data_IF_658170707955
#
_entry.id   IF_658170707955
#
_cell.length_a   1.000
_cell.length_b   1.000
_cell.length_c   1.000
_cell.angle_alpha   90.00
_cell.angle_beta   90.00
_cell.angle_gamma   90.00
#
_symmetry.space_group_name_H-M   'P 1'
#
loop_
_entity.id
_entity.type
_entity.pdbx_description
1 polymer ?
#
# COMPACT_ATOMS: atom_id res chain seq x y z
N UNK A 1 26.35 -15.71 -15.58
CA UNK A 1 25.42 -15.25 -16.86
C UNK A 1 24.21 -16.26 -16.50
N UNK A 2 22.88 -15.84 -15.91
CA UNK A 2 21.51 -16.49 -16.26
C UNK A 2 20.58 -15.12 -16.21
N UNK A 3 20.46 -14.71 -17.12
CA UNK A 3 19.11 -12.82 -17.35
C UNK A 3 18.14 -13.97 -17.73
N UNK A 4 17.44 -13.82 -16.34
CA UNK A 4 15.84 -14.74 -16.34
C UNK A 4 15.57 -14.28 -17.53
N UNK A 5 14.62 -15.62 -18.76
CA UNK A 5 14.21 -15.10 -19.73
C UNK A 5 12.91 -14.12 -19.54
N UNK A 6 12.63 -13.59 -20.15
CA UNK A 6 11.01 -12.69 -19.96
C UNK A 6 10.13 -14.06 -20.29
N UNK A 7 10.03 -14.91 -20.66
CA UNK A 7 9.12 -15.96 -20.88
C UNK A 7 8.88 -16.76 -19.21
N UNK A 8 10.58 -16.83 -18.28
CA UNK A 8 10.51 -17.17 -17.54
C UNK A 8 9.62 -16.63 -16.22
N UNK A 9 9.62 -14.96 -16.30
CA UNK A 9 8.80 -14.18 -16.06
C UNK A 9 7.50 -13.83 -16.04
N UNK A 10 7.32 -14.15 -17.76
CA UNK A 10 5.11 -14.55 -18.31
C UNK A 10 5.15 -15.86 -17.32
N UNK A 11 5.53 -16.38 -17.38
CA UNK A 11 5.38 -18.34 -16.82
C UNK A 11 5.08 -17.80 -15.45
N UNK A 12 5.75 -17.30 -14.49
CA UNK A 12 5.35 -17.25 -13.09
C UNK A 12 4.20 -16.72 -12.93
N UNK A 13 4.21 -15.54 -13.68
CA UNK A 13 2.77 -14.49 -13.20
C UNK A 13 1.47 -15.34 -13.68
N UNK A 14 1.54 -16.51 -14.71
CA UNK A 14 0.48 -17.20 -14.91
C UNK A 14 0.07 -17.82 -14.23
N UNK A 15 1.20 -19.01 -13.72
CA UNK A 15 1.18 -19.84 -12.38
C UNK A 15 0.49 -19.45 -11.29
N UNK A 16 0.56 -18.32 -10.73
CA UNK A 16 -0.30 -17.46 -9.66
C UNK A 16 -2.17 -17.67 -9.85
N UNK A 17 -2.29 -17.82 -11.28
CA UNK A 17 -3.37 -17.94 -11.46
C UNK A 17 -3.79 -18.96 -12.17
N UNK A 18 -3.70 -19.78 -12.85
CA UNK A 18 -3.39 -21.19 -13.61
C UNK A 18 -2.70 -22.46 -13.12
N UNK A 19 -2.81 -23.72 -13.45
CA UNK A 19 -1.68 -24.49 -13.53
C UNK A 19 -0.82 -24.55 -14.49
N UNK A 20 0.16 -24.86 -14.94
CA UNK A 20 1.54 -24.90 -15.10
C UNK A 20 1.32 -25.27 -16.51
N UNK A 21 0.33 -26.38 -16.81
CA UNK A 21 0.06 -26.95 -18.08
C UNK A 21 -0.29 -25.86 -18.97
N UNK A 22 -1.56 -25.20 -17.94
CA UNK A 22 -2.71 -23.81 -18.83
C UNK A 22 -1.79 -22.89 -19.01
N UNK A 23 -1.14 -22.50 -18.03
CA UNK A 23 0.08 -21.22 -18.54
C UNK A 23 1.02 -21.44 -19.58
N UNK A 24 1.31 -22.65 -19.90
CA UNK A 24 2.69 -22.94 -21.20
C UNK A 24 1.49 -22.58 -22.68
N UNK A 25 0.38 -23.69 -22.00
CA UNK A 25 -1.04 -23.48 -23.19
C UNK A 25 -1.06 -22.42 -23.70
N UNK A 26 -1.58 -21.41 -22.71
CA UNK A 26 -2.17 -20.12 -23.11
C UNK A 26 -0.94 -19.27 -23.62
N UNK A 27 0.56 -19.43 -22.85
CA UNK A 27 1.89 -18.45 -24.21
C UNK A 27 2.11 -19.11 -25.38
N UNK A 28 2.36 -20.23 -25.34
CA UNK A 28 2.27 -21.19 -26.58
C UNK A 28 0.97 -20.35 -27.64
N UNK A 29 -0.06 -20.64 -27.78
CA UNK A 29 -1.60 -19.96 -28.05
C UNK A 29 -1.49 -18.81 -28.05
N UNK A 30 -0.27 -17.86 -27.51
CA UNK A 30 -0.17 -16.62 -27.91
C UNK A 30 0.64 -16.21 -28.60
N UNK A 31 1.82 -16.76 -28.58
CA UNK A 31 3.07 -16.57 -29.47
C UNK A 31 2.76 -17.20 -31.03
N UNK A 32 2.00 -18.44 -31.31
CA UNK A 32 2.33 -19.17 -32.55
C UNK A 32 1.60 -17.96 -33.51
N UNK A 33 0.71 -16.88 -33.12
CA UNK A 33 0.03 -15.89 -34.13
C UNK A 33 0.87 -15.19 -34.09
N UNK A 34 1.78 -15.13 -33.59
CA UNK A 34 3.00 -13.55 -33.40
C UNK A 34 4.82 -14.03 -34.17
N UNK A 35 4.76 -15.71 -33.61
CA UNK A 35 5.84 -16.35 -34.82
C UNK A 35 6.77 -15.68 -33.71
N UNK A 36 6.64 -16.16 -32.72
CA UNK A 36 7.68 -15.89 -31.35
C UNK A 36 8.11 -16.92 -30.66
N UNK A 37 9.28 -16.98 -30.35
CA UNK A 37 9.96 -18.05 -29.45
C UNK A 37 9.62 -17.83 -28.41
N UNK A 38 9.21 -18.79 -26.92
CA UNK A 38 9.51 -18.30 -25.39
C UNK A 38 10.85 -17.85 -24.89
N UNK A 39 11.94 -18.58 -25.69
CA UNK A 39 12.91 -18.35 -25.30
C UNK A 39 13.55 -17.49 -25.64
N UNK A 40 13.10 -16.37 -26.73
CA UNK A 40 13.62 -15.38 -27.74
C UNK A 40 12.62 -14.61 -27.43
N UNK A 41 12.18 -13.87 -26.48
CA UNK A 41 10.95 -12.86 -27.13
C UNK A 41 11.17 -11.82 -27.14
N UNK A 42 11.66 -10.82 -28.05
CA UNK A 42 12.16 -9.24 -27.90
C UNK A 42 11.36 -8.71 -27.13
N UNK A 43 12.14 -7.09 -25.96
CA UNK A 43 11.51 -6.57 -25.56
C UNK A 43 10.35 -6.17 -26.39
N UNK A 44 10.58 -5.80 -27.56
CA UNK A 44 9.56 -4.74 -28.15
C UNK A 44 8.21 -5.43 -28.54
N UNK A 45 8.36 -6.75 -28.80
CA UNK A 45 6.99 -7.53 -28.64
C UNK A 45 6.42 -8.26 -27.75
N UNK A 46 6.69 -7.60 -26.77
CA UNK A 46 6.20 -7.96 -25.20
C UNK A 46 5.19 -7.17 -24.93
N UNK A 47 4.34 -6.24 -25.10
CA UNK A 47 2.99 -5.24 -25.06
C UNK A 47 2.04 -6.26 -25.88
N UNK A 48 2.39 -6.41 -27.63
CA UNK A 48 1.71 -7.63 -28.16
C UNK A 48 1.19 -8.78 -27.77
N UNK A 49 2.50 -9.58 -27.14
CA UNK A 49 2.49 -10.52 -26.67
C UNK A 49 1.38 -10.59 -25.22
N UNK A 50 1.65 -9.53 -24.45
CA UNK A 50 0.50 -9.19 -23.62
C UNK A 50 -0.89 -9.20 -23.80
N UNK A 51 -0.82 -8.26 -25.21
CA UNK A 51 -2.74 -8.54 -25.10
C UNK A 51 -3.08 -9.62 -26.09
N UNK A 52 -2.36 -10.46 -26.90
CA UNK A 52 -2.51 -11.83 -27.07
C UNK A 52 -2.70 -12.75 -26.02
N UNK A 53 -2.28 -12.87 -25.18
CA UNK A 53 -2.37 -13.62 -23.48
C UNK A 53 -3.71 -13.25 -23.02
N UNK A 54 -4.71 -11.82 -23.43
CA UNK A 54 -5.77 -11.66 -22.63
C UNK A 54 -7.07 -13.14 -23.05
N UNK A 55 -6.98 -13.02 -24.35
CA UNK A 55 -7.97 -13.72 -24.89
C UNK A 55 -7.70 -15.22 -24.97
N UNK A 56 -6.09 -15.69 -24.76
CA UNK A 56 -5.75 -16.94 -24.54
C UNK A 56 -5.77 -17.34 -22.73
N UNK A 57 -6.02 -16.59 -22.35
CA UNK A 57 -6.84 -16.73 -20.54
C UNK A 57 -7.70 -16.94 -20.60
N UNK A 58 -8.74 -16.01 -21.03
CA UNK A 58 -9.94 -16.31 -20.47
C UNK A 58 -10.81 -17.57 -20.50
N UNK A 59 -10.53 -18.48 -21.28
CA UNK A 59 -10.66 -20.03 -20.69
C UNK A 59 -10.30 -20.86 -19.48
N UNK A 60 -9.34 -20.01 -18.84
CA UNK A 60 -8.15 -20.79 -17.87
C UNK A 60 -8.26 -20.47 -16.91
N UNK A 61 -8.95 -19.04 -16.71
CA UNK A 61 -9.27 -18.43 -15.50
C UNK A 61 -10.19 -17.56 -15.21
N UNK A 62 -10.70 -17.46 -13.68
CA UNK A 62 -12.17 -16.69 -13.66
C UNK A 62 -12.06 -15.36 -14.32
N UNK A 63 -13.55 -14.99 -14.57
CA UNK A 63 -13.42 -13.54 -15.16
C UNK A 63 -13.20 -12.71 -14.06
N UNK A 64 -13.53 -12.94 -12.71
CA UNK A 64 -13.60 -11.96 -11.79
C UNK A 64 -11.71 -11.74 -11.64
N UNK A 65 -10.75 -12.45 -11.72
CA UNK A 65 -9.36 -12.78 -11.47
C UNK A 65 -8.65 -12.28 -12.96
N UNK A 66 -9.06 -12.09 -13.89
CA UNK A 66 -8.89 -11.75 -15.07
C UNK A 66 -7.99 -10.33 -15.31
N UNK A 67 -8.42 -9.51 -14.87
CA UNK A 67 -8.23 -7.99 -14.84
C UNK A 67 -6.68 -7.52 -14.08
N UNK A 68 -6.92 -8.96 -12.51
CA UNK A 68 -5.60 -8.68 -11.68
C UNK A 68 -4.48 -9.61 -12.27
N UNK A 69 -4.35 -10.49 -13.21
CA UNK A 69 -3.52 -11.37 -14.05
C UNK A 69 -2.54 -10.52 -15.16
N UNK A 70 -3.74 -9.84 -16.00
CA UNK A 70 -3.70 -8.42 -17.15
C UNK A 70 -2.51 -7.56 -16.37
N UNK A 71 -3.33 -6.93 -15.28
CA UNK A 71 -2.00 -6.15 -14.89
C UNK A 71 -0.64 -6.30 -14.36
N UNK A 72 -0.65 -7.39 -13.82
CA UNK A 72 0.94 -8.30 -13.49
C UNK A 72 1.25 -8.67 -15.09
N UNK A 73 0.71 -8.65 -15.35
CA UNK A 73 1.37 -9.33 -17.09
C UNK A 73 1.85 -8.15 -17.30
N UNK A 74 0.99 -6.89 -17.60
CA UNK A 74 1.67 -5.75 -17.96
C UNK A 74 2.72 -5.07 -17.27
N UNK A 75 2.91 -5.06 -15.90
CA UNK A 75 3.84 -4.94 -15.35
C UNK A 75 5.23 -4.90 -15.51
N UNK A 76 5.41 -6.32 -16.81
CA UNK A 76 6.17 -6.97 -17.42
C UNK A 76 7.05 -5.68 -18.30
N UNK A 77 6.20 -5.44 -18.68
CA UNK A 77 6.64 -4.34 -19.94
C UNK A 77 7.22 -3.16 -19.17
N UNK A 78 6.71 -2.45 -18.22
CA UNK A 78 7.10 -1.36 -17.66
C UNK A 78 8.78 -1.28 -17.61
N UNK A 79 9.58 -0.17 -18.28
CA UNK A 79 10.76 -0.66 -18.96
C UNK A 79 11.44 -0.25 -17.51
N UNK A 80 12.86 -1.57 -17.48
CA UNK A 80 13.43 -1.37 -16.58
C UNK A 80 14.84 -0.64 -16.45
N UNK A 81 14.51 0.41 -16.06
CA UNK A 81 15.15 1.69 -15.77
C UNK A 81 15.64 2.11 -14.56
N UNK A 82 16.63 1.29 -14.02
CA UNK A 82 17.35 1.34 -12.71
C UNK A 82 16.77 2.41 -11.79
N UNK A 83 16.95 3.21 -10.59
CA UNK A 83 16.87 3.58 -9.49
C UNK A 83 14.70 3.85 -8.83
N UNK A 84 15.05 3.06 -7.38
CA UNK A 84 13.71 3.77 -7.09
C UNK A 84 12.34 3.79 -7.14
N UNK A 85 11.86 2.38 -7.60
CA UNK A 85 10.10 2.45 -8.05
C UNK A 85 9.83 3.29 -7.69
N UNK A 86 8.90 4.92 -8.45
CA UNK A 86 7.86 5.32 -8.74
C UNK A 86 6.39 4.78 -9.15
N UNK A 87 6.24 4.33 -7.89
CA UNK A 87 4.53 3.65 -8.22
C UNK A 87 3.76 5.16 -8.51
N UNK A 88 2.37 5.19 -9.45
CA UNK A 88 2.06 6.19 -9.78
C UNK A 88 1.65 6.99 -8.69
N UNK A 89 2.66 8.61 -8.83
CA UNK A 89 2.39 9.55 -7.61
C UNK A 89 1.33 10.10 -7.36
N UNK A 90 0.63 9.35 -6.22
CA UNK A 90 -0.29 9.86 -5.63
C UNK A 90 0.44 10.46 -4.29
N UNK A 91 0.43 11.90 -4.41
CA UNK A 91 1.10 12.78 -3.68
C UNK A 91 0.64 12.77 -2.00
N UNK A 92 1.89 12.71 -1.49
CA UNK A 92 1.47 12.62 -0.19
C UNK A 92 0.92 13.88 0.37
N UNK A 93 -0.12 14.15 1.39
CA UNK A 93 -0.50 15.24 1.89
C UNK A 93 -0.28 15.88 3.00
N UNK A 94 -0.03 16.82 4.10
CA UNK A 94 0.63 16.91 4.80
C UNK A 94 -0.24 18.12 5.92
N UNK A 95 -0.58 17.58 6.95
CA UNK A 95 -1.61 18.62 7.43
C UNK A 95 -0.91 19.02 8.78
N UNK A 96 -0.71 20.42 9.52
CA UNK A 96 -0.28 20.75 10.27
C UNK A 96 -1.35 21.05 11.61
N UNK A 97 -1.13 20.11 12.65
CA UNK A 97 -2.04 20.14 14.06
C UNK A 97 -1.41 20.71 14.85
N UNK A 98 -2.55 21.56 15.47
CA UNK A 98 -2.15 22.55 16.78
C UNK A 98 -3.12 22.27 17.51
N UNK A 99 -4.63 22.52 16.59
CA UNK A 99 -5.91 22.86 16.92
C UNK A 99 -6.37 21.74 17.18
N UNK A 100 -7.82 21.62 17.87
CA UNK A 100 -8.78 20.83 17.83
C UNK A 100 -9.58 20.68 15.78
N UNK A 101 -9.44 21.99 15.73
CA UNK A 101 -10.07 22.16 13.88
C UNK A 101 -8.93 21.59 12.98
N UNK A 102 -7.78 21.43 13.58
CA UNK A 102 -6.84 20.98 12.25
C UNK A 102 -6.92 19.58 12.41
N UNK A 103 -7.15 18.93 13.52
CA UNK A 103 -7.10 17.29 13.94
C UNK A 103 -8.59 17.15 13.14
N UNK A 104 -9.82 17.98 13.13
CA UNK A 104 -10.69 17.62 12.21
C UNK A 104 -10.46 17.72 11.16
N UNK A 105 -10.35 18.46 10.75
CA UNK A 105 -9.63 18.68 8.81
C UNK A 105 -8.74 17.71 8.47
N UNK A 106 -7.39 17.47 9.14
CA UNK A 106 -6.71 15.92 8.94
C UNK A 106 -7.58 14.82 8.86
N UNK A 107 -8.48 14.32 10.17
CA UNK A 107 -9.58 13.32 9.92
C UNK A 107 -10.41 13.40 8.51
N UNK A 108 -11.04 14.31 8.55
CA UNK A 108 -11.99 14.04 7.36
C UNK A 108 -11.68 14.13 6.04
N UNK A 109 -9.95 14.57 5.59
CA UNK A 109 -8.98 14.16 4.91
C UNK A 109 -8.61 12.61 4.45
N UNK A 110 -7.65 12.57 5.43
CA UNK A 110 -7.86 11.04 5.93
C UNK A 110 -8.88 9.83 5.14
N UNK A 111 -9.84 10.50 5.62
CA UNK A 111 -11.06 9.50 5.25
C UNK A 111 -11.60 9.90 4.00
N UNK A 112 -11.48 10.70 3.45
CA UNK A 112 -11.83 10.70 2.24
C UNK A 112 -10.77 10.45 1.19
N UNK A 113 -9.62 10.28 1.71
CA UNK A 113 -8.31 9.83 0.72
C UNK A 113 -8.78 8.21 0.75
N UNK A 114 -9.36 7.68 1.78
CA UNK A 114 -9.29 6.39 1.77
C UNK A 114 -10.47 5.88 1.05
N UNK A 115 -11.70 6.65 1.29
CA UNK A 115 -12.48 6.38 0.60
C UNK A 115 -12.26 6.77 -1.26
N UNK A 116 -11.31 7.27 -1.89
CA UNK A 116 -10.88 7.74 -2.80
C UNK A 116 -10.16 6.63 -3.45
N UNK A 117 -9.53 5.96 -2.85
CA UNK A 117 -8.79 4.75 -2.96
C UNK A 117 -9.73 3.17 -3.23
N UNK A 118 -10.32 3.35 -2.56
CA UNK A 118 -11.57 2.65 -3.10
C UNK A 118 -11.35 1.49 -1.44
N UNK A 119 -10.99 1.99 -0.44
CA UNK A 119 -11.35 1.69 0.91
C UNK A 119 -12.67 1.78 1.34
N UNK A 120 -13.60 0.92 2.22
CA UNK A 120 -14.64 0.92 2.60
C UNK A 120 -15.03 0.56 4.14
N UNK A 121 -16.22 1.62 4.89
CA UNK A 121 -16.76 1.27 5.92
C UNK A 121 -15.76 0.89 6.77
N UNK A 122 -15.88 -0.15 7.35
CA UNK A 122 -14.36 -0.22 8.83
C UNK A 122 -13.12 0.35 8.38
N UNK A 123 -12.80 -0.03 7.32
CA UNK A 123 -11.57 0.70 6.48
C UNK A 123 -11.03 2.41 7.31
N UNK A 124 -11.63 2.68 6.43
CA UNK A 124 -11.91 4.60 6.25
C UNK A 124 -12.34 4.91 7.65
N UNK A 125 -12.89 4.28 8.20
CA UNK A 125 -13.49 4.49 9.68
C UNK A 125 -12.31 3.83 10.76
N UNK A 126 -11.62 3.16 10.49
CA UNK A 126 -9.86 2.88 11.26
C UNK A 126 -8.85 4.00 10.36
N UNK A 127 -8.97 4.44 9.74
CA UNK A 127 -8.11 5.55 9.56
C UNK A 127 -8.58 7.10 10.37
N UNK A 128 -10.12 7.22 9.76
CA UNK A 128 -10.19 8.51 10.44
C UNK A 128 -10.19 8.40 12.34
N UNK A 129 -9.69 7.06 12.60
CA UNK A 129 -10.18 7.02 14.04
C UNK A 129 -8.72 7.08 14.71
N UNK A 130 -7.67 6.27 13.93
CA UNK A 130 -6.30 7.05 14.19
C UNK A 130 -5.71 7.96 13.97
N UNK A 131 -6.08 8.96 12.76
CA UNK A 131 -5.43 10.18 12.86
C UNK A 131 -6.18 11.05 13.96
N UNK A 132 -7.34 10.79 14.34
CA UNK A 132 -7.73 11.48 15.51
C UNK A 132 -7.28 11.39 16.62
N UNK A 133 -6.52 10.06 16.88
CA UNK A 133 -6.28 10.01 18.04
C UNK A 133 -4.76 10.29 18.04
N UNK A 134 -3.76 10.31 16.97
CA UNK A 134 -2.26 10.76 16.85
C UNK A 134 -2.43 12.23 16.98
N UNK A 135 -3.65 13.29 16.02
CA UNK A 135 -3.70 14.58 16.41
C UNK A 135 -3.74 14.71 17.91
N UNK A 136 -4.74 14.32 18.58
CA UNK A 136 -4.62 14.51 19.93
C UNK A 136 -3.63 14.57 20.70
N UNK A 137 -2.77 13.35 20.62
CA UNK A 137 -1.80 12.81 21.24
C UNK A 137 -0.53 14.16 21.05
N UNK A 138 -0.53 14.57 19.50
CA UNK A 138 0.23 15.95 19.30
C UNK A 138 -0.08 17.33 20.32
N UNK A 139 -1.55 17.45 19.88
CA UNK A 139 -2.02 18.63 21.12
C UNK A 139 -1.74 18.75 21.70
N UNK A 140 -2.36 17.64 23.08
CA UNK A 140 -1.93 17.32 23.93
C UNK A 140 -0.32 17.08 25.19
N UNK A 141 0.48 16.36 24.01
CA UNK A 141 1.01 16.17 25.03
C UNK A 141 2.91 16.74 24.22
N UNK A 142 2.57 17.49 23.06
CA UNK A 142 3.99 17.68 22.45
C UNK A 142 3.14 19.30 21.89
N UNK A 143 2.35 20.30 22.13
CA UNK A 143 2.15 21.20 21.56
C UNK A 143 1.52 21.46 20.01
N UNK A 144 1.21 20.34 19.42
CA UNK A 144 0.91 20.06 17.85
C UNK A 144 2.30 19.41 17.00
N UNK A 145 1.87 19.52 16.05
CA UNK A 145 2.63 18.29 14.99
C UNK A 145 2.36 18.51 14.03
N UNK A 146 2.95 16.99 12.71
CA UNK A 146 1.97 17.10 11.47
C UNK A 146 1.83 15.98 11.57
N UNK A 147 0.64 15.56 10.30
CA UNK A 147 0.23 14.30 9.87
C UNK A 147 0.24 14.58 8.49
N UNK A 148 1.35 13.40 7.77
CA UNK A 148 1.58 13.35 6.25
C UNK A 148 0.41 11.88 6.35
N UNK A 149 -0.16 11.98 5.50
CA UNK A 149 -0.97 11.55 4.55
C UNK A 149 -0.54 10.54 2.83
N UNK A 150 0.07 9.21 2.86
CA UNK A 150 0.69 8.97 2.15
C UNK A 150 0.13 7.18 1.26
N UNK A 151 -0.87 7.74 0.26
CA UNK A 151 -1.25 6.66 -0.32
C UNK A 151 -0.24 6.01 -1.12
N UNK A 152 -0.39 4.06 -1.37
CA UNK A 152 0.37 3.96 -2.51
C UNK A 152 -0.78 2.99 -3.16
N UNK A 153 -0.69 2.75 -4.34
CA UNK A 153 -1.34 2.36 -4.67
C UNK A 153 -1.25 0.28 -5.55
N UNK A 154 0.50 0.28 -5.81
CA UNK A 154 0.91 -1.01 -5.75
C UNK A 154 2.31 -0.81 -5.07
N UNK A 155 2.24 -2.86 -5.01
CA UNK A 155 2.01 -3.57 -5.53
C UNK A 155 0.97 -3.93 -4.69
N UNK A 156 -0.02 -3.57 -3.47
CA UNK A 156 -0.98 -3.34 -2.84
C UNK A 156 -1.53 -1.99 -2.09
N UNK A 157 -2.74 -1.87 -2.67
CA UNK A 157 -3.29 -0.61 -2.08
C UNK A 157 -3.19 -0.68 0.02
N UNK A 158 -2.32 0.75 -0.01
CA UNK A 158 -2.36 0.82 1.39
C UNK A 158 -2.35 2.24 1.65
N UNK A 159 -2.71 2.90 2.65
CA UNK A 159 -2.95 4.32 2.85
C UNK A 159 -1.69 4.09 4.11
N UNK A 160 -0.85 5.13 4.18
CA UNK A 160 0.10 5.11 5.46
C UNK A 160 0.21 6.27 5.80
N UNK A 161 0.20 6.83 7.53
CA UNK A 161 -0.16 7.87 8.23
C UNK A 161 0.78 8.01 8.80
N UNK A 162 1.65 9.08 8.70
CA UNK A 162 2.88 9.63 9.74
C UNK A 162 2.52 10.72 10.28
N UNK A 163 2.84 10.61 11.87
CA UNK A 163 2.67 11.50 12.75
C UNK A 163 4.02 12.06 12.93
N UNK A 164 4.68 13.32 13.25
CA UNK A 164 5.51 13.93 13.97
C UNK A 164 5.30 15.04 14.61
N UNK A 165 5.73 14.83 15.93
CA UNK A 165 5.54 16.06 16.75
C UNK A 165 7.35 15.84 16.98
N UNK A 166 7.55 17.40 17.64
CA UNK A 166 9.04 17.98 18.59
C UNK A 166 8.28 17.93 20.02
N UNK A 167 7.69 17.27 20.67
CA UNK A 167 7.54 16.99 22.22
C UNK A 167 8.60 16.42 23.00
N UNK A 168 8.32 16.31 23.70
CA UNK A 168 9.61 15.92 24.80
C UNK A 168 9.64 14.11 25.07
N UNK A 169 8.61 13.53 23.62
CA UNK A 169 8.69 11.74 23.30
C UNK A 169 8.02 11.22 24.52
N UNK A 170 7.72 10.14 24.69
CA UNK A 170 6.71 9.24 25.28
C UNK A 170 7.98 8.43 26.56
N UNK A 171 7.81 8.88 27.42
CA UNK A 171 8.23 7.74 28.56
C UNK A 171 8.13 6.92 28.80
N UNK A 172 9.04 5.57 29.00
CA UNK A 172 8.67 4.20 29.08
C UNK A 172 7.64 3.56 27.45
N UNK A 173 7.86 4.01 26.65
CA UNK A 173 6.86 4.00 25.26
C UNK A 173 6.60 1.83 25.75
N UNK A 174 7.10 0.67 25.87
CA UNK A 174 6.77 -0.39 26.02
C UNK A 174 5.55 -0.41 27.17
N UNK A 175 5.29 0.24 27.81
CA UNK A 175 4.51 0.32 28.89
C UNK A 175 3.26 1.20 28.42
N UNK A 176 3.53 2.10 27.69
CA UNK A 176 2.08 2.49 27.10
C UNK A 176 1.38 1.73 25.72
N UNK A 177 2.68 0.94 24.75
CA UNK A 177 2.20 0.00 24.56
C UNK A 177 1.39 -1.20 24.76
N UNK A 178 1.90 -1.35 25.36
CA UNK A 178 1.03 -2.63 26.73
C UNK A 178 -0.19 -2.88 26.90
N UNK A 179 -0.93 -1.17 26.89
CA UNK A 179 -1.68 -0.79 27.41
C UNK A 179 -2.29 -0.96 28.83
N UNK A 180 -1.45 -1.09 29.51
CA UNK A 180 -1.27 -1.32 30.87
C UNK A 180 -1.63 0.45 31.62
N UNK A 181 -1.20 1.26 30.60
CA UNK A 181 -1.52 2.56 30.74
C UNK A 181 -2.90 3.41 30.79
N UNK A 182 -3.70 3.46 31.91
CA UNK A 182 -4.61 3.43 31.46
C UNK A 182 -4.71 5.50 31.44
N UNK A 183 -5.37 5.72 30.78
CA UNK A 183 -5.97 7.19 30.61
C UNK A 183 -6.43 8.27 31.55
N UNK A 184 -6.15 9.44 32.48
CA UNK A 184 -6.87 9.73 33.15
C UNK A 184 -8.45 10.24 32.98
N UNK A 185 -8.65 10.68 31.54
CA UNK A 185 -9.56 11.36 31.01
C UNK A 185 -10.41 10.27 30.34
N UNK A 186 -10.34 8.80 30.04
CA UNK A 186 -10.94 7.85 29.72
C UNK A 186 -12.27 8.02 28.43
N UNK A 187 -11.25 9.00 27.43
CA UNK A 187 -11.95 9.27 26.24
C UNK A 187 -10.60 9.08 24.89
N UNK A 188 -10.86 7.76 23.98
CA UNK A 188 -10.19 7.61 23.19
C UNK A 188 -9.32 6.15 22.60
N UNK A 189 -9.22 5.79 22.56
CA UNK A 189 -8.24 4.40 21.81
C UNK A 189 -6.88 3.90 22.49
N UNK A 190 -5.98 5.31 22.72
CA UNK A 190 -4.76 5.56 23.27
C UNK A 190 -4.19 5.04 21.60
N UNK A 191 -2.64 5.14 21.89
CA UNK A 191 -1.64 4.89 21.20
C UNK A 191 -1.61 3.09 20.84
N UNK A 192 -1.60 2.34 21.85
CA UNK A 192 -2.04 1.23 21.72
C UNK A 192 -3.35 0.17 20.71
N UNK A 193 -4.06 1.41 21.23
CA UNK A 193 -5.60 1.10 20.17
C UNK A 193 -4.85 1.38 18.63
N UNK A 194 -4.47 2.35 18.51
CA UNK A 194 -3.82 2.73 17.51
C UNK A 194 -3.12 1.80 16.60
N UNK A 195 -1.73 0.82 17.63
CA UNK A 195 -1.05 -0.44 17.20
C UNK A 195 -2.17 -1.49 16.84
N UNK A 196 -3.41 -1.70 17.44
CA UNK A 196 -3.91 -2.74 17.71
C UNK A 196 -4.77 -2.04 16.19
N UNK A 197 -4.86 -1.56 15.62
CA UNK A 197 -5.88 -1.31 14.06
C UNK A 197 -4.82 -1.16 12.83
N UNK A 198 -3.53 -1.63 13.02
CA UNK A 198 -2.96 -1.32 12.12
C UNK A 198 -2.11 -2.61 11.52
N UNK A 199 -1.98 -2.69 10.18
CA UNK A 199 -1.19 -3.50 9.56
C UNK A 199 0.20 -3.46 9.33
N UNK A 200 0.56 -2.46 9.79
CA UNK A 200 2.00 -1.98 10.22
C UNK A 200 1.93 -0.87 10.99
N UNK A 201 3.13 -0.75 12.21
CA UNK A 201 2.84 -0.15 13.21
C UNK A 201 4.42 0.24 13.69
N UNK A 202 5.49 1.04 13.45
CA UNK A 202 6.18 1.65 14.09
C UNK A 202 6.45 2.88 14.94
N UNK A 203 7.01 3.28 16.09
CA UNK A 203 7.24 4.47 16.93
C UNK A 203 8.29 4.46 17.64
N UNK A 204 8.73 5.37 16.98
CA UNK A 204 9.95 6.34 17.32
C UNK A 204 9.66 7.47 17.94
N UNK A 205 10.78 7.09 19.18
CA UNK A 205 10.75 8.42 20.56
C UNK A 205 11.13 8.61 21.12
N UNK A 206 11.47 9.88 21.91
CA UNK A 206 12.92 10.69 22.39
C UNK A 206 12.97 12.10 22.90
N UNK A 207 13.88 12.76 23.28
CA UNK A 207 13.50 14.21 23.76
C UNK A 207 13.60 14.86 22.47
N UNK A 208 13.71 14.51 20.91
CA UNK A 208 13.56 15.48 20.06
C UNK A 208 11.80 15.36 19.33
N UNK A 209 11.40 14.77 19.64
CA UNK A 209 10.01 14.53 19.63
C UNK A 209 9.47 13.25 19.11
N UNK A 210 8.56 12.76 18.78
CA UNK A 210 7.72 11.30 18.42
C UNK A 210 7.24 11.57 16.97
N UNK A 211 7.57 9.92 16.71
CA UNK A 211 7.38 9.57 15.12
C UNK A 211 6.31 8.58 15.50
N UNK A 212 5.25 8.66 14.64
CA UNK A 212 4.42 7.34 14.65
C UNK A 212 3.94 7.13 12.90
N UNK A 213 4.24 6.01 12.70
CA UNK A 213 3.57 5.36 11.51
C UNK A 213 3.01 4.51 11.53
N UNK A 214 1.78 4.14 10.50
CA UNK A 214 0.63 3.44 10.49
C UNK A 214 -0.04 3.34 9.45
N UNK A 215 0.24 1.86 9.05
CA UNK A 215 -0.08 1.58 7.65
C UNK A 215 -1.43 0.62 8.09
N UNK A 216 -2.21 0.49 6.66
CA UNK A 216 -3.84 -0.01 6.65
C UNK A 216 -3.45 -0.38 5.02
N UNK A 217 -3.86 -1.32 4.92
CA UNK A 217 -4.33 -2.40 3.55
C UNK A 217 -5.87 -2.00 3.66
N UNK A 218 -6.14 -1.50 2.43
CA UNK A 218 -7.68 -0.63 1.42
C UNK A 218 -8.12 -2.02 0.63
#
# INVERSE_FOLDING_TARGET
MSGGSVGAALLRVLQQFMSETAARRALLGALEPLGLNLDAVPASELPRLVEALEPATRQCVDPTRQPRMMAQLRTLLAPASSSAASVPEVRATTYLVRTEADASHARHAARQLCESLGGHGDECQKVATVVSELARNQISHAGGGTIQLSPQLAPRRLLRVSAEDSGQGIPDLERVLSGRYERKTGVGLGLSGVKRLADRFDVRTGPKGTQVDFEVWL
#
